data_IF_763588048534
#
_entry.id   IF_763588048534
#
_cell.length_a   1.000
_cell.length_b   1.000
_cell.length_c   1.000
_cell.angle_alpha   90.00
_cell.angle_beta   90.00
_cell.angle_gamma   90.00
#
_symmetry.space_group_name_H-M   'P 1'
#
loop_
_entity.id
_entity.type
_entity.pdbx_description
1 polymer ?
#
# COMPACT_ATOMS: atom_id res chain seq x y z
N UNK A 1 7.10 0.48 -21.42
CA UNK A 1 5.61 1.01 -21.96
C UNK A 1 5.12 0.66 -20.63
N UNK A 2 5.16 1.30 -18.98
CA UNK A 2 4.22 1.48 -18.02
C UNK A 2 2.50 1.57 -18.36
N UNK A 3 2.04 0.68 -18.26
CA UNK A 3 0.48 0.33 -18.72
C UNK A 3 0.22 0.43 -17.42
N UNK A 4 -0.65 1.66 -16.94
CA UNK A 4 -1.42 2.36 -16.08
C UNK A 4 -1.95 3.25 -16.43
N UNK A 5 -3.45 3.65 -16.35
CA UNK A 5 -3.79 5.45 -16.99
C UNK A 5 -3.59 6.41 -16.02
N UNK A 6 -2.21 6.23 -15.17
CA UNK A 6 -2.30 7.43 -14.19
C UNK A 6 -0.94 7.03 -14.06
N UNK A 7 0.26 7.87 -14.69
CA UNK A 7 1.42 8.01 -15.06
C UNK A 7 2.71 7.41 -13.76
N UNK A 8 1.96 6.63 -12.46
CA UNK A 8 2.88 6.45 -11.12
C UNK A 8 3.40 5.18 -11.83
N UNK A 9 4.47 4.46 -11.28
CA UNK A 9 5.49 3.59 -11.37
C UNK A 9 4.24 2.62 -10.41
N UNK A 10 4.19 1.16 -10.97
CA UNK A 10 4.26 0.02 -9.58
C UNK A 10 4.92 0.32 -8.43
N UNK A 11 6.33 0.76 -8.65
CA UNK A 11 7.47 0.90 -7.68
C UNK A 11 6.86 1.73 -6.63
N UNK A 12 6.86 3.21 -7.23
CA UNK A 12 5.96 4.15 -6.74
C UNK A 12 4.77 3.90 -5.40
N UNK A 13 4.13 3.51 -6.64
CA UNK A 13 3.19 3.13 -5.62
C UNK A 13 3.23 2.17 -4.08
N UNK A 14 4.33 0.89 -4.34
CA UNK A 14 4.63 0.30 -3.08
C UNK A 14 5.07 1.24 -2.14
N UNK A 15 6.15 2.10 -3.10
CA UNK A 15 7.09 3.22 -1.78
C UNK A 15 5.93 3.92 -1.15
N UNK A 16 5.34 4.74 -1.63
CA UNK A 16 4.32 5.45 -0.87
C UNK A 16 3.68 4.84 -0.15
N UNK A 17 3.22 3.34 -0.01
CA UNK A 17 2.76 2.41 0.39
C UNK A 17 3.16 2.12 1.95
N UNK A 18 4.43 1.88 2.18
CA UNK A 18 5.60 1.69 3.17
C UNK A 18 5.73 3.08 3.46
N UNK A 19 6.24 3.87 2.59
CA UNK A 19 6.29 5.28 3.79
C UNK A 19 5.26 5.59 4.14
N UNK A 20 4.23 5.43 4.38
CA UNK A 20 2.97 5.50 5.16
C UNK A 20 3.41 5.09 6.94
N UNK A 21 3.85 4.02 7.08
CA UNK A 21 4.45 3.37 8.27
C UNK A 21 5.58 4.55 8.72
N UNK A 22 5.52 4.43 10.27
CA UNK A 22 6.61 4.64 10.76
C UNK A 22 7.30 4.01 12.23
N UNK A 23 7.82 3.88 12.89
CA UNK A 23 8.73 3.95 13.97
C UNK A 23 7.19 3.76 15.45
N UNK A 24 6.90 5.15 15.24
CA UNK A 24 5.69 5.37 16.21
C UNK A 24 4.19 4.65 15.72
N UNK A 25 4.15 4.76 14.44
CA UNK A 25 2.77 3.98 14.15
C UNK A 25 2.75 2.61 12.96
N UNK A 26 2.98 1.72 13.57
CA UNK A 26 3.20 0.36 12.67
C UNK A 26 1.90 -0.31 11.91
N UNK A 27 0.51 -0.37 12.69
CA UNK A 27 -0.53 -0.78 12.46
C UNK A 27 -1.67 -0.15 11.98
N UNK A 28 -2.27 0.01 10.37
CA UNK A 28 -2.38 0.72 9.80
C UNK A 28 -3.46 -0.14 9.22
N UNK A 29 -4.33 0.23 8.63
CA UNK A 29 -5.42 -0.38 8.03
C UNK A 29 -5.57 -0.13 7.11
N UNK A 30 -5.83 -0.58 5.81
CA UNK A 30 -6.56 -0.50 4.27
C UNK A 30 -6.72 0.80 3.87
N UNK A 31 -7.98 1.22 4.90
CA UNK A 31 -7.82 2.53 4.35
C UNK A 31 -7.75 3.89 5.10
N UNK A 32 -6.83 3.66 6.03
CA UNK A 32 -5.81 4.91 6.65
C UNK A 32 -4.46 4.89 5.35
N UNK A 33 -4.16 3.49 4.58
CA UNK A 33 -3.30 3.83 3.45
C UNK A 33 -3.90 4.44 2.30
N UNK A 34 -4.88 3.56 2.00
CA UNK A 34 -5.06 4.60 1.02
C UNK A 34 -5.69 6.04 0.98
N UNK A 35 -5.96 6.66 1.99
CA UNK A 35 -5.92 8.17 2.14
C UNK A 35 -5.32 8.42 2.39
N UNK A 36 -3.94 8.17 3.36
CA UNK A 36 -2.11 8.50 3.05
C UNK A 36 -1.79 8.52 1.87
N UNK A 37 -1.81 7.68 0.97
CA UNK A 37 -1.44 7.47 0.08
C UNK A 37 -2.01 8.06 -1.34
N UNK A 38 -3.17 8.22 -1.55
CA UNK A 38 -4.37 9.13 -2.19
C UNK A 38 -4.54 7.90 -3.68
N UNK A 39 -4.76 6.61 -2.58
CA UNK A 39 -4.54 5.58 -3.68
C UNK A 39 -5.78 5.20 -3.94
N UNK A 40 -7.04 4.89 -4.44
CA UNK A 40 -8.33 4.46 -4.60
C UNK A 40 -7.95 2.88 -3.74
N UNK A 41 -9.30 3.19 -2.93
CA UNK A 41 -9.42 1.92 -1.73
C UNK A 41 -8.99 0.39 -2.59
N UNK A 42 -9.91 0.08 -3.16
CA UNK A 42 -9.75 -1.10 -3.83
C UNK A 42 -7.75 -1.30 -4.45
N UNK A 43 -7.10 -0.14 -4.65
CA UNK A 43 -6.11 -0.35 -5.22
C UNK A 43 -4.65 -0.48 -4.05
N UNK A 44 -5.39 0.44 -2.92
CA UNK A 44 -4.44 0.05 -1.80
C UNK A 44 -4.87 -1.20 -0.95
N UNK A 45 -6.02 -1.77 -1.19
CA UNK A 45 -5.85 -3.08 -0.04
C UNK A 45 -5.52 -3.98 -1.24
N UNK A 46 -5.46 -4.30 -2.72
CA UNK A 46 -4.87 -5.16 -3.18
C UNK A 46 -2.89 -4.55 -3.07
N UNK A 47 -2.83 -3.98 -2.81
CA UNK A 47 -1.14 -3.62 -3.12
C UNK A 47 -0.89 -3.74 -1.41
N UNK A 48 -1.33 -3.42 -0.52
CA UNK A 48 -1.48 -4.25 1.00
C UNK A 48 -1.48 -5.81 1.13
N UNK A 49 -2.46 -6.09 0.30
CA UNK A 49 -2.51 -7.66 0.20
C UNK A 49 -1.54 -8.67 -0.30
N UNK A 50 -0.76 -8.38 -1.95
CA UNK A 50 0.20 -8.69 -2.57
C UNK A 50 1.49 -8.36 -1.79
N UNK A 51 1.58 -7.32 -0.84
CA UNK A 51 2.84 -6.83 -0.13
C UNK A 51 2.47 -7.71 0.92
N UNK A 52 1.12 -8.60 1.48
CA UNK A 52 1.58 -9.37 2.74
C UNK A 52 2.01 -10.61 2.04
N UNK A 53 1.35 -11.17 0.92
CA UNK A 53 1.23 -12.68 0.26
C UNK A 53 3.18 -12.67 0.03
N UNK A 54 3.60 -11.43 -0.30
CA UNK A 54 5.11 -11.41 -0.38
C UNK A 54 6.22 -11.22 0.60
N UNK A 55 5.16 -11.37 2.01
CA UNK A 55 6.16 -10.81 3.56
C UNK A 55 6.65 -9.48 3.70
N UNK A 56 5.95 -8.78 2.82
CA UNK A 56 6.05 -7.09 3.27
C UNK A 56 5.31 -6.62 4.29
N UNK A 57 4.34 -6.89 4.25
CA UNK A 57 3.63 -6.48 5.25
C UNK A 57 2.39 -7.52 5.96
N UNK A 58 2.37 -8.03 6.80
CA UNK A 58 1.91 -8.64 8.10
C UNK A 58 0.26 -8.33 8.34
N UNK A 59 -0.82 -8.91 8.02
CA UNK A 59 -1.85 -8.95 8.40
C UNK A 59 -2.21 -9.27 10.01
N UNK A 60 -2.75 -7.79 10.51
CA UNK A 60 -2.95 -8.38 11.84
C UNK A 60 -4.41 -8.88 12.13
N UNK A 61 -5.23 -9.14 11.28
CA UNK A 61 -6.64 -9.79 11.13
C UNK A 61 -5.93 -11.48 10.82
N UNK A 62 -6.12 -11.34 12.43
CA UNK A 62 -6.48 -13.39 12.75
C UNK A 62 -7.77 -13.75 12.61
#
# INVERSE_FOLDING_TARGET
MANSPTGDSVLTRLDRVLSTFSAAESLLSAAEIARRTGLPPATAHRLCRDMAELGWLESSAR
#
